data_IF_684689760282
#
_entry.id   IF_684689760282
#
_cell.length_a   1.000
_cell.length_b   1.000
_cell.length_c   1.000
_cell.angle_alpha   90.00
_cell.angle_beta   90.00
_cell.angle_gamma   90.00
#
_symmetry.space_group_name_H-M   'P 1'
#
loop_
_entity.id
_entity.type
_entity.pdbx_description
1 polymer ?
#
# COMPACT_ATOMS: atom_id res chain seq x y z
N UNK A 1 65.73 -2.69 -65.77
CA UNK A 1 64.71 -2.15 -66.70
C UNK A 1 63.51 -2.73 -66.44
N UNK A 2 62.46 -1.69 -66.09
CA UNK A 2 61.09 -1.64 -65.82
C UNK A 2 60.59 -3.17 -65.42
N UNK A 3 59.81 -2.84 -64.17
CA UNK A 3 58.62 -3.33 -63.54
C UNK A 3 57.36 -2.40 -63.27
N UNK A 4 56.32 -2.89 -63.96
CA UNK A 4 55.19 -2.54 -64.19
C UNK A 4 54.68 -2.24 -62.15
N UNK A 5 54.14 -1.37 -61.88
CA UNK A 5 53.01 -0.53 -60.89
C UNK A 5 51.48 -0.27 -61.07
N UNK A 6 50.82 -1.31 -60.94
CA UNK A 6 49.05 -0.76 -61.11
C UNK A 6 48.81 0.07 -59.70
N UNK A 7 48.22 1.07 -59.72
CA UNK A 7 47.61 1.70 -58.55
C UNK A 7 46.45 1.31 -58.01
N UNK A 8 46.06 0.75 -57.01
CA UNK A 8 44.67 0.37 -56.63
C UNK A 8 44.28 1.57 -55.78
N UNK A 9 43.76 2.71 -55.60
CA UNK A 9 43.21 3.67 -54.64
C UNK A 9 42.24 2.99 -53.87
N UNK A 10 42.49 3.11 -52.58
CA UNK A 10 41.67 2.53 -51.26
C UNK A 10 40.37 3.51 -51.01
N UNK A 11 39.52 3.65 -51.05
CA UNK A 11 38.78 4.88 -50.57
C UNK A 11 38.60 4.09 -49.22
N UNK A 12 38.81 5.50 -47.91
CA UNK A 12 38.41 5.19 -46.61
C UNK A 12 37.28 5.74 -46.39
N UNK A 13 36.17 4.84 -46.04
CA UNK A 13 34.67 5.13 -45.35
C UNK A 13 35.23 5.24 -43.54
N UNK A 14 34.97 6.84 -43.12
CA UNK A 14 35.35 6.27 -42.08
C UNK A 14 33.73 6.54 -41.07
N UNK A 15 33.39 5.63 -39.93
CA UNK A 15 32.13 5.11 -39.88
C UNK A 15 31.56 6.39 -38.87
N UNK A 16 30.81 7.54 -39.16
CA UNK A 16 29.82 8.49 -38.51
C UNK A 16 29.63 7.97 -37.28
N UNK A 17 29.64 7.68 -35.98
CA UNK A 17 29.35 7.45 -34.87
C UNK A 17 28.02 8.76 -34.91
N UNK A 18 26.95 8.19 -35.05
CA UNK A 18 25.61 8.45 -35.18
C UNK A 18 25.20 7.88 -33.49
N UNK A 19 25.55 8.78 -32.97
CA UNK A 19 24.52 8.21 -31.18
C UNK A 19 22.93 8.67 -31.49
N UNK A 20 22.28 7.82 -31.79
CA UNK A 20 21.02 8.18 -31.48
C UNK A 20 20.31 7.48 -29.80
N UNK A 21 20.31 8.89 -29.46
CA UNK A 21 19.62 8.42 -27.85
C UNK A 21 18.36 8.84 -28.45
N UNK A 22 17.83 7.40 -28.54
CA UNK A 22 16.07 7.21 -28.73
C UNK A 22 15.76 7.75 -27.23
N UNK A 23 15.45 8.45 -26.65
CA UNK A 23 15.03 8.98 -25.67
C UNK A 23 13.41 8.10 -25.71
N UNK A 24 13.62 6.77 -25.32
CA UNK A 24 12.44 6.01 -24.57
C UNK A 24 11.75 6.85 -23.34
N UNK A 25 10.53 6.93 -23.41
CA UNK A 25 10.18 7.84 -22.56
C UNK A 25 9.53 6.78 -21.39
N UNK A 26 10.44 7.28 -20.83
CA UNK A 26 10.66 6.74 -19.53
C UNK A 26 9.88 7.13 -18.07
N UNK A 27 9.53 5.85 -17.30
CA UNK A 27 8.43 6.01 -16.31
C UNK A 27 8.63 7.41 -15.25
N UNK A 28 7.96 8.48 -15.25
CA UNK A 28 8.20 9.77 -14.18
C UNK A 28 8.45 9.25 -12.75
N UNK A 29 9.71 10.11 -12.05
CA UNK A 29 9.84 8.93 -11.04
C UNK A 29 8.64 9.73 -9.97
N UNK A 30 7.74 10.83 -10.29
CA UNK A 30 6.85 10.67 -8.95
C UNK A 30 5.40 10.13 -9.05
N UNK A 31 5.41 9.55 -10.60
CA UNK A 31 4.18 8.82 -10.39
C UNK A 31 4.35 7.33 -10.16
N UNK A 32 3.69 6.31 -10.21
CA UNK A 32 3.48 5.32 -10.32
C UNK A 32 4.14 4.64 -11.65
N UNK A 33 4.54 3.75 -11.64
CA UNK A 33 5.00 2.97 -12.47
C UNK A 33 3.74 2.57 -13.38
N UNK A 34 3.25 1.70 -14.06
CA UNK A 34 2.20 1.08 -15.05
C UNK A 34 1.46 -0.04 -14.51
N UNK A 35 2.31 -1.09 -13.97
CA UNK A 35 2.05 -1.68 -12.92
C UNK A 35 1.77 -1.50 -11.77
N UNK A 36 2.06 -0.73 -10.84
CA UNK A 36 2.12 0.12 -9.57
C UNK A 36 0.95 0.98 -9.68
N UNK A 37 0.44 1.57 -10.72
CA UNK A 37 -0.55 2.21 -10.83
C UNK A 37 -2.04 1.28 -10.80
N UNK A 38 -1.94 -0.03 -11.75
CA UNK A 38 -3.01 -0.36 -11.90
C UNK A 38 -3.48 -1.64 -10.64
N UNK A 39 -2.05 -1.82 -9.71
CA UNK A 39 -2.16 -2.18 -7.98
C UNK A 39 -2.72 -1.50 -7.63
N UNK A 40 -2.14 -0.24 -7.68
CA UNK A 40 -3.25 1.40 -7.16
C UNK A 40 -4.55 1.64 -7.28
N UNK A 41 -5.04 1.57 -8.62
CA UNK A 41 -6.01 1.44 -8.91
C UNK A 41 -7.38 0.50 -8.24
N UNK A 42 -6.80 -1.01 -7.83
CA UNK A 42 -7.74 -2.04 -7.55
C UNK A 42 -8.34 -1.34 -6.18
N UNK A 43 -7.71 -0.73 -5.22
CA UNK A 43 -8.45 0.06 -4.19
C UNK A 43 -9.37 1.05 -4.43
N UNK A 44 -9.29 1.95 -5.39
CA UNK A 44 -10.74 2.82 -5.61
C UNK A 44 -11.64 2.15 -6.64
N UNK A 45 -11.25 0.84 -7.35
CA UNK A 45 -12.21 0.46 -8.07
C UNK A 45 -13.05 -1.05 -7.06
N UNK A 46 -12.57 -1.26 -6.35
CA UNK A 46 -13.02 -2.37 -4.49
C UNK A 46 -14.00 -1.27 -4.23
N UNK A 47 -13.62 -0.19 -4.12
CA UNK A 47 -14.91 0.35 -2.87
C UNK A 47 -15.56 1.18 -3.89
N UNK A 48 -15.64 1.71 -5.07
CA UNK A 48 -16.59 2.30 -5.97
C UNK A 48 -17.36 0.51 -6.27
N UNK A 49 -17.32 -0.21 -6.40
CA UNK A 49 -17.69 -1.13 -7.07
C UNK A 49 -18.47 -1.72 -5.75
N UNK A 50 -18.03 -1.98 -4.24
CA UNK A 50 -19.33 -2.49 -3.20
C UNK A 50 -20.07 -1.29 -2.91
N UNK A 51 -19.77 0.11 -2.64
CA UNK A 51 -20.65 0.86 -2.74
C UNK A 51 -22.17 0.85 -3.50
N UNK A 52 -21.62 0.50 -4.92
CA UNK A 52 -22.28 0.60 -6.15
C UNK A 52 -23.26 -0.77 -5.66
N UNK A 53 -22.35 -1.94 -5.35
CA UNK A 53 -23.39 -3.12 -4.84
C UNK A 53 -23.92 -2.98 -3.71
N UNK A 54 -24.01 -2.40 -3.12
CA UNK A 54 -24.66 -1.67 -1.58
C UNK A 54 -25.70 -1.06 -1.77
N UNK A 55 -25.86 -0.28 -2.78
CA UNK A 55 -26.36 0.52 -3.12
C UNK A 55 -27.68 -0.02 -4.46
N UNK A 56 -27.18 -0.32 -5.07
CA UNK A 56 -28.01 -1.72 -6.01
C UNK A 56 -28.40 -2.59 -5.43
N UNK A 57 -28.00 -3.48 -4.50
CA UNK A 57 -28.69 -4.54 -4.03
C UNK A 57 -29.68 -4.50 -3.58
N UNK A 58 -31.20 -5.08 -3.65
CA UNK A 58 -32.05 -4.89 -2.64
C UNK A 58 -32.20 -5.42 -1.51
N UNK A 59 -31.54 -6.64 -1.34
CA UNK A 59 -31.10 -7.38 0.15
C UNK A 59 -30.53 -6.35 0.99
N UNK A 60 -29.07 -5.91 0.77
CA UNK A 60 -28.54 -4.85 0.99
C UNK A 60 -29.09 -3.76 1.76
N UNK A 61 -29.42 -3.06 0.84
CA UNK A 61 -30.58 -1.28 0.55
C UNK A 61 -31.33 -1.61 1.66
N UNK A 62 -32.02 -2.48 1.69
CA UNK A 62 -33.41 -2.86 2.69
C UNK A 62 -33.12 -3.48 4.07
N UNK A 63 -32.27 -3.70 4.51
CA UNK A 63 -31.58 -4.45 5.69
C UNK A 63 -31.34 -3.04 6.81
N UNK A 64 -31.54 -3.40 7.88
CA UNK A 64 -31.78 -2.00 8.74
C UNK A 64 -29.98 -1.62 8.95
N UNK A 65 -29.89 -0.21 9.07
CA UNK A 65 -29.03 0.65 9.09
C UNK A 65 -28.53 1.34 10.08
N UNK A 66 -27.36 1.14 10.87
CA UNK A 66 -27.24 2.28 12.25
C UNK A 66 -26.42 3.13 11.62
N UNK A 67 -26.99 4.60 11.10
CA UNK A 67 -26.00 5.23 10.47
C UNK A 67 -25.38 6.09 11.90
N UNK A 68 -25.27 5.89 13.11
CA UNK A 68 -24.57 5.84 13.93
C UNK A 68 -23.14 5.44 14.34
N UNK A 69 -23.17 4.03 13.81
CA UNK A 69 -22.13 3.27 13.68
C UNK A 69 -22.10 2.73 12.10
N UNK A 70 -22.31 3.22 11.63
CA UNK A 70 -22.08 3.26 10.00
C UNK A 70 -21.84 1.97 10.05
N UNK A 71 -22.94 1.44 10.08
CA UNK A 71 -22.84 -0.37 9.80
C UNK A 71 -24.66 -0.76 9.90
N UNK A 72 -24.63 -2.00 9.40
CA UNK A 72 -25.96 -2.88 9.04
C UNK A 72 -26.14 -3.28 10.64
N UNK A 73 -27.68 -3.98 11.32
CA UNK A 73 -28.04 -4.75 12.08
C UNK A 73 -26.99 -6.08 12.56
N UNK A 74 -26.78 -6.24 13.58
CA UNK A 74 -25.63 -7.33 14.17
C UNK A 74 -26.39 -7.82 14.26
N UNK A 75 -27.70 -8.03 15.02
CA UNK A 75 -29.05 -9.33 14.82
C UNK A 75 -28.55 -10.30 13.44
N UNK A 76 -27.69 -11.54 13.49
CA UNK A 76 -27.93 -12.59 12.51
C UNK A 76 -29.49 -12.66 11.74
N UNK A 77 -30.44 -12.31 12.52
CA UNK A 77 -32.39 -12.40 11.57
C UNK A 77 -32.08 -11.43 11.07
N UNK A 78 -31.53 -10.02 11.16
CA UNK A 78 -31.30 -9.14 10.31
C UNK A 78 -30.69 -8.37 9.47
N UNK A 79 -29.32 -9.19 9.81
CA UNK A 79 -27.80 -8.70 8.98
C UNK A 79 -28.02 -9.04 7.48
N UNK A 80 -27.84 -8.46 6.53
CA UNK A 80 -27.93 -8.65 5.03
C UNK A 80 -26.52 -10.16 4.81
N UNK A 81 -25.96 -10.16 5.39
CA UNK A 81 -24.55 -11.20 5.61
C UNK A 81 -23.75 -11.10 6.36
N UNK A 82 -23.26 -12.76 6.43
CA UNK A 82 -22.20 -13.11 7.57
C UNK A 82 -21.12 -12.04 7.73
N UNK A 83 -21.02 -11.26 6.40
CA UNK A 83 -19.95 -10.54 6.52
C UNK A 83 -20.55 -8.96 7.08
N UNK A 84 -21.57 -8.62 7.10
CA UNK A 84 -22.17 -7.47 7.57
C UNK A 84 -22.00 -7.61 9.12
N UNK A 85 -22.26 -8.28 9.57
CA UNK A 85 -21.75 -8.61 11.26
C UNK A 85 -19.79 -8.27 11.84
N UNK A 86 -19.75 -7.47 12.60
CA UNK A 86 -18.38 -7.12 13.42
C UNK A 86 -17.80 -8.76 13.69
N UNK A 87 -18.76 -9.44 14.26
CA UNK A 87 -18.35 -10.61 14.78
C UNK A 87 -18.26 -11.91 14.14
N UNK A 88 -18.17 -11.15 12.33
CA UNK A 88 -17.56 -12.32 11.99
C UNK A 88 -16.06 -12.63 11.83
N UNK A 89 -15.97 -14.01 11.88
CA UNK A 89 -14.34 -14.42 12.20
C UNK A 89 -13.01 -13.46 11.22
N UNK A 90 -13.80 -13.24 10.12
CA UNK A 90 -12.26 -12.57 9.58
C UNK A 90 -12.16 -10.95 10.05
N UNK A 91 -13.34 -10.29 10.52
CA UNK A 91 -13.03 -8.95 11.02
C UNK A 91 -12.66 -8.94 12.79
N UNK A 92 -13.19 -10.19 13.14
CA UNK A 92 -12.05 -10.55 14.43
C UNK A 92 -10.90 -10.93 14.59
N UNK A 93 -10.59 -11.58 14.36
CA UNK A 93 -9.26 -12.38 13.77
C UNK A 93 -8.19 -11.80 12.72
N UNK A 94 -8.76 -10.85 11.92
CA UNK A 94 -8.04 -10.61 10.54
C UNK A 94 -7.70 -9.44 10.74
N UNK A 95 -8.82 -8.35 10.26
CA UNK A 95 -9.14 -6.92 10.51
C UNK A 95 -8.77 -6.52 11.53
N UNK A 96 -9.30 -6.50 12.58
CA UNK A 96 -8.73 -5.90 13.76
C UNK A 96 -7.47 -5.93 14.18
N UNK A 97 -6.64 -7.17 13.98
CA UNK A 97 -5.42 -7.35 14.10
C UNK A 97 -4.68 -6.91 12.95
N UNK A 98 -5.04 -6.48 12.19
CA UNK A 98 -4.68 -6.75 10.55
C UNK A 98 -3.38 -6.18 10.50
N UNK A 99 -2.68 -5.24 11.23
CA UNK A 99 -1.25 -4.59 11.08
C UNK A 99 -0.29 -5.87 11.70
N UNK A 100 -1.14 -6.64 12.85
CA UNK A 100 -0.32 -7.69 13.14
C UNK A 100 -0.19 -8.96 11.83
N UNK A 101 -0.81 -9.03 11.03
CA UNK A 101 -0.90 -10.13 10.47
C UNK A 101 0.00 -9.56 9.09
N UNK A 102 0.15 -8.15 8.97
CA UNK A 102 0.98 -7.14 7.63
C UNK A 102 1.63 -7.85 8.35
N UNK A 103 2.85 -7.32 9.47
CA UNK A 103 3.72 -7.30 10.06
C UNK A 103 4.39 -8.70 9.78
N UNK A 104 3.27 -10.04 10.46
CA UNK A 104 4.02 -11.16 10.38
C UNK A 104 4.90 -11.67 9.23
N UNK A 105 3.93 -10.92 7.99
CA UNK A 105 4.02 -11.69 6.74
C UNK A 105 5.01 -10.93 6.48
N UNK A 106 5.51 -9.96 7.02
CA UNK A 106 6.48 -9.38 5.87
C UNK A 106 7.96 -9.72 6.73
N UNK A 107 7.89 -9.81 8.13
CA UNK A 107 9.26 -10.86 9.05
C UNK A 107 9.44 -11.68 8.34
N UNK A 108 8.15 -12.73 8.36
CA UNK A 108 8.40 -14.24 7.42
C UNK A 108 9.20 -13.94 6.51
N UNK A 109 8.81 -13.16 5.72
CA UNK A 109 9.36 -12.87 3.89
C UNK A 109 11.15 -12.32 4.27
N UNK A 110 11.24 -11.14 5.11
CA UNK A 110 12.25 -10.60 4.78
C UNK A 110 13.24 -11.39 5.57
N UNK A 111 13.01 -12.50 6.63
CA UNK A 111 14.06 -13.37 7.39
C UNK A 111 14.15 -14.89 6.85
N UNK A 112 13.76 -14.52 5.66
CA UNK A 112 13.12 -16.20 5.00
C UNK A 112 13.65 -16.00 3.43
N UNK A 113 13.41 -14.81 3.10
CA UNK A 113 13.68 -14.86 1.29
C UNK A 113 15.41 -14.91 1.34
N UNK A 114 16.10 -14.85 0.20
CA UNK A 114 17.05 -14.62 0.30
C UNK A 114 17.56 -13.86 -0.82
N UNK A 115 16.55 -13.03 -1.35
CA UNK A 115 16.56 -11.58 -2.24
C UNK A 115 17.10 -10.80 -1.03
N UNK A 116 16.33 -10.67 0.15
CA UNK A 116 16.80 -9.53 1.61
C UNK A 116 17.61 -10.24 2.13
N UNK A 117 18.19 -11.03 1.58
CA UNK A 117 19.65 -11.77 2.97
C UNK A 117 20.45 -10.54 2.95
N UNK A 118 20.89 -9.59 2.15
CA UNK A 118 22.37 -8.82 2.77
C UNK A 118 21.36 -7.97 4.02
N UNK A 119 22.55 -7.16 5.36
CA UNK A 119 22.55 -6.46 5.89
C UNK A 119 21.84 -5.44 5.61
N UNK A 120 22.18 -4.18 4.90
CA UNK A 120 21.93 -3.09 4.05
C UNK A 120 20.47 -3.39 4.18
N UNK A 121 20.41 -4.34 2.75
CA UNK A 121 18.98 -4.35 2.49
C UNK A 121 17.77 -5.09 3.61
N UNK A 122 18.13 -5.29 4.49
CA UNK A 122 17.26 -5.46 5.96
C UNK A 122 17.11 -4.46 6.56
N UNK A 123 17.94 -4.10 7.03
CA UNK A 123 18.06 -2.43 7.65
C UNK A 123 17.38 -1.66 6.96
N UNK A 124 17.33 -1.09 5.67
CA UNK A 124 16.34 -0.41 5.04
C UNK A 124 14.79 -0.78 4.79
N UNK A 125 14.77 -1.99 4.82
CA UNK A 125 13.42 -2.81 4.57
C UNK A 125 12.26 -2.39 6.08
N UNK A 126 13.34 -2.67 7.30
CA UNK A 126 13.02 -2.61 8.49
C UNK A 126 12.93 -1.57 8.70
N UNK A 127 13.40 0.05 8.19
CA UNK A 127 13.49 1.35 8.44
C UNK A 127 12.04 1.84 7.27
N UNK A 128 11.71 0.98 6.75
CA UNK A 128 9.99 1.12 5.56
C UNK A 128 8.93 0.49 6.70
N UNK A 129 9.31 -0.44 7.18
CA UNK A 129 8.24 -1.15 7.92
C UNK A 129 8.50 0.04 9.19
N UNK A 130 9.35 0.24 9.69
CA UNK A 130 9.06 1.49 10.77
C UNK A 130 8.81 2.66 10.57
N UNK A 131 8.61 2.85 9.36
CA UNK A 131 8.17 4.61 8.83
C UNK A 131 6.47 4.12 8.91
N UNK A 132 5.88 3.38 8.23
CA UNK A 132 5.01 2.66 7.73
C UNK A 132 4.13 2.53 8.98
N UNK A 133 4.63 1.75 9.99
CA UNK A 133 3.92 1.22 11.28
C UNK A 133 4.01 3.22 12.28
N UNK A 134 5.25 3.73 12.11
CA UNK A 134 4.51 5.07 12.73
C UNK A 134 3.34 5.68 12.10
N UNK A 135 3.43 6.01 10.68
CA UNK A 135 2.19 6.29 9.94
C UNK A 135 0.90 5.99 10.79
N UNK A 136 1.10 4.64 10.86
CA UNK A 136 -0.49 3.53 11.52
C UNK A 136 -0.41 4.43 12.45
N UNK A 137 0.47 4.27 13.42
CA UNK A 137 0.38 4.54 14.63
C UNK A 137 -0.09 6.35 15.07
N UNK A 138 0.49 6.88 14.12
CA UNK A 138 -0.04 8.11 14.23
C UNK A 138 -1.62 8.51 14.33
N UNK A 139 -1.79 7.61 12.80
CA UNK A 139 -3.29 7.81 12.34
C UNK A 139 -4.50 6.97 13.29
N UNK A 140 -4.13 5.84 13.93
CA UNK A 140 -5.09 5.02 14.45
C UNK A 140 -4.87 4.94 16.16
N UNK A 141 -3.34 5.45 16.61
CA UNK A 141 -3.18 4.86 18.19
C UNK A 141 -2.66 6.71 18.59
N UNK A 142 -2.57 6.38 19.89
CA UNK A 142 -2.66 7.74 20.74
C UNK A 142 -1.11 7.98 20.05
N UNK A 143 -1.01 9.72 19.65
CA UNK A 143 -0.19 10.52 19.16
C UNK A 143 -0.02 11.84 19.32
N UNK A 144 0.62 11.89 20.49
CA UNK A 144 0.73 13.19 21.55
C UNK A 144 -0.51 14.15 21.59
N UNK A 145 -1.04 12.87 22.30
CA UNK A 145 -3.00 13.71 22.63
C UNK A 145 -3.32 12.02 21.78
N UNK A 146 -5.02 12.58 21.53
CA UNK A 146 -5.67 11.72 20.81
C UNK A 146 -5.46 11.14 19.20
N UNK A 147 -5.63 10.54 18.34
CA UNK A 147 -5.38 9.61 17.33
C UNK A 147 -5.80 10.60 15.94
N UNK A 148 -5.11 10.71 14.98
CA UNK A 148 -5.43 12.03 13.99
C UNK A 148 -7.18 11.83 13.80
N UNK A 149 -7.54 10.56 13.44
CA UNK A 149 -8.68 9.77 13.51
C UNK A 149 -9.93 10.50 14.48
N UNK A 150 -9.94 10.51 16.08
CA UNK A 150 -10.48 11.25 16.75
C UNK A 150 -10.14 12.60 16.67
N UNK A 151 -9.24 12.98 16.42
CA UNK A 151 -8.82 14.74 16.39
C UNK A 151 -9.74 15.40 15.20
N UNK A 152 -10.09 14.49 14.00
CA UNK A 152 -10.48 15.04 12.62
C UNK A 152 -11.79 14.95 12.81
N UNK A 153 -12.55 13.78 13.93
CA UNK A 153 -13.90 14.19 13.98
C UNK A 153 -14.78 15.16 15.12
N UNK A 154 -13.54 15.69 15.85
CA UNK A 154 -14.36 16.39 16.91
C UNK A 154 -13.51 17.84 16.00
N UNK A 155 -12.76 17.95 15.30
CA UNK A 155 -12.38 18.73 13.92
C UNK A 155 -13.89 19.50 13.31
N UNK A 156 -14.13 18.29 12.39
CA UNK A 156 -15.60 18.12 11.44
C UNK A 156 -16.80 18.39 12.31
N UNK A 157 -17.04 18.95 13.68
CA UNK A 157 -17.92 19.09 14.62
C UNK A 157 -18.38 17.62 15.54
N UNK A 158 -17.90 16.41 15.51
CA UNK A 158 -18.05 15.47 16.15
C UNK A 158 -17.85 15.92 17.91
N UNK A 159 -18.97 15.11 18.19
CA UNK A 159 -19.23 15.34 19.85
C UNK A 159 -19.26 13.66 20.61
N UNK A 160 -19.21 13.56 21.63
CA UNK A 160 -19.83 12.94 22.80
C UNK A 160 -20.96 13.66 23.19
N UNK A 161 -22.18 12.58 22.91
CA UNK A 161 -23.57 12.46 23.71
C UNK A 161 -23.32 11.74 24.59
N UNK A 162 -23.42 11.67 25.74
CA UNK A 162 -23.30 11.58 27.04
C UNK A 162 -24.89 10.89 27.03
N UNK A 163 -25.37 9.90 27.77
CA UNK A 163 -26.40 9.88 27.88
C UNK A 163 -26.71 10.61 29.88
N UNK A 164 -27.29 11.74 29.72
CA UNK A 164 -27.71 12.70 31.09
C UNK A 164 -27.08 12.62 32.32
N UNK A 165 -27.29 11.22 32.45
CA UNK A 165 -26.98 10.78 33.87
C UNK A 165 -25.53 10.96 34.61
N UNK A 166 -24.45 11.08 33.64
CA UNK A 166 -23.19 11.49 34.66
C UNK A 166 -22.56 12.79 34.82
N UNK A 167 -23.02 13.47 33.59
CA UNK A 167 -23.34 15.03 33.40
C UNK A 167 -23.92 15.23 34.90
N UNK A 168 -24.87 15.20 34.66
CA UNK A 168 -25.81 15.11 36.13
C UNK A 168 -25.26 14.83 37.60
N UNK A 169 -24.50 14.06 37.76
CA UNK A 169 -23.61 13.87 38.93
C UNK A 169 -22.56 14.14 38.70
N UNK A 170 -22.20 15.13 38.00
CA UNK A 170 -21.57 16.43 38.32
C UNK A 170 -19.79 15.93 38.12
N UNK A 171 -19.56 14.34 38.09
CA UNK A 171 -18.55 13.63 37.98
C UNK A 171 -17.47 13.70 36.69
N UNK A 172 -18.17 14.34 35.20
CA UNK A 172 -17.04 14.66 34.49
C UNK A 172 -17.46 15.89 33.39
N UNK A 173 -17.10 16.89 32.89
CA UNK A 173 -17.01 17.96 31.75
C UNK A 173 -16.85 17.31 30.43
N UNK A 174 -17.78 17.65 29.84
CA UNK A 174 -18.36 17.49 28.34
C UNK A 174 -16.71 17.90 27.10
N UNK A 175 -15.90 18.51 28.31
CA UNK A 175 -13.96 18.02 27.54
C UNK A 175 -13.72 16.90 27.52
N UNK A 176 -13.83 16.28 28.45
CA UNK A 176 -13.14 15.18 28.77
C UNK A 176 -13.11 14.05 28.69
N UNK A 177 -13.95 13.87 27.19
CA UNK A 177 -14.30 12.50 26.49
C UNK A 177 -13.63 13.10 24.85
N UNK A 178 -12.20 13.02 25.25
CA UNK A 178 -11.33 13.60 23.60
C UNK A 178 -11.24 12.60 22.50
N UNK A 179 -11.50 11.08 23.05
CA UNK A 179 -11.68 9.99 22.19
C UNK A 179 -12.83 9.78 21.87
N UNK A 180 -12.86 8.72 20.73
CA UNK A 180 -14.33 8.27 20.76
C UNK A 180 -14.16 6.95 21.21
N UNK A 181 -12.94 5.95 21.70
CA UNK A 181 -12.86 5.00 22.73
C UNK A 181 -13.36 5.34 24.43
N UNK A 182 -12.88 6.58 24.43
CA UNK A 182 -13.68 6.94 26.12
C UNK A 182 -15.03 7.61 26.18
N UNK A 183 -15.56 7.90 24.89
CA UNK A 183 -16.65 8.57 24.93
C UNK A 183 -17.55 7.05 25.04
N UNK A 184 -17.31 6.30 24.23
CA UNK A 184 -17.96 4.79 24.22
C UNK A 184 -17.82 3.90 25.99
N UNK A 185 -16.56 4.29 26.30
CA UNK A 185 -16.36 3.54 27.59
C UNK A 185 -17.41 4.07 28.44
N UNK A 186 -17.35 5.39 28.13
CA UNK A 186 -18.28 6.28 29.33
C UNK A 186 -19.98 6.07 29.16
N UNK A 187 -20.66 5.16 28.15
CA UNK A 187 -21.62 4.72 27.71
C UNK A 187 -22.14 5.57 27.49
N UNK A 188 -21.64 7.03 26.05
CA UNK A 188 -21.56 7.83 25.28
C UNK A 188 -21.60 7.18 24.14
N UNK A 189 -22.57 8.48 23.24
CA UNK A 189 -22.60 7.88 21.61
C UNK A 189 -21.72 8.81 20.81
N UNK A 190 -20.62 8.48 19.84
CA UNK A 190 -19.58 9.53 19.31
C UNK A 190 -20.49 9.86 17.99
N UNK A 191 -20.76 11.17 17.93
CA UNK A 191 -22.12 11.35 16.66
C UNK A 191 -21.59 12.83 15.81
N UNK A 192 -21.87 13.54 15.07
CA UNK A 192 -21.73 14.65 14.25
C UNK A 192 -20.69 14.99 13.92
N UNK A 193 -19.63 13.98 13.99
CA UNK A 193 -17.97 14.04 13.39
C UNK A 193 -17.88 13.09 12.03
N UNK A 194 -17.08 13.58 11.29
CA UNK A 194 -16.18 12.83 10.03
C UNK A 194 -15.39 11.71 10.45
N UNK A 195 -16.01 10.59 10.63
CA UNK A 195 -15.11 9.12 10.77
C UNK A 195 -14.24 8.88 9.67
N UNK A 196 -12.92 9.13 9.90
CA UNK A 196 -11.89 8.39 8.76
C UNK A 196 -12.14 7.09 8.48
N UNK A 197 -12.34 5.90 8.13
CA UNK A 197 -12.56 4.66 7.88
C UNK A 197 -11.13 4.35 8.21
N UNK A 198 -10.64 3.70 9.54
CA UNK A 198 -9.53 2.68 10.06
C UNK A 198 -9.59 1.75 9.53
N UNK A 199 -10.61 0.82 9.00
CA UNK A 199 -10.68 -0.19 8.14
C UNK A 199 -10.02 -0.27 6.66
N UNK A 200 -10.55 0.85 6.10
CA UNK A 200 -10.28 0.80 4.75
C UNK A 200 -8.50 1.61 5.10
N UNK A 201 -8.25 2.48 5.49
CA UNK A 201 -7.06 3.12 5.96
C UNK A 201 -5.64 1.95 5.95
N UNK A 202 -6.31 1.14 6.96
CA UNK A 202 -5.15 -0.44 7.65
C UNK A 202 -5.42 -1.44 6.34
N UNK A 203 -6.10 -1.71 5.83
CA UNK A 203 -6.43 -2.62 4.23
C UNK A 203 -5.18 -1.97 3.21
N UNK A 204 -5.63 -0.70 2.55
CA UNK A 204 -5.00 -0.20 2.18
C UNK A 204 -3.16 -0.27 2.09
N UNK A 205 -3.42 0.40 3.38
CA UNK A 205 -2.21 1.00 3.80
C UNK A 205 -1.24 -0.44 4.14
N UNK A 206 -1.57 -1.85 4.60
CA UNK A 206 -0.92 -3.24 5.00
C UNK A 206 -0.95 -3.41 3.79
N UNK A 207 -2.11 -3.99 2.89
CA UNK A 207 -1.75 -4.83 1.97
C UNK A 207 -1.08 -4.24 0.49
N UNK A 208 -0.87 -2.63 -0.03
CA UNK A 208 -0.20 -2.51 -0.42
C UNK A 208 1.63 -1.72 -0.13
N UNK A 209 1.63 -1.87 1.22
CA UNK A 209 3.26 -2.53 1.95
C UNK A 209 3.84 -3.73 1.14
N UNK A 210 2.77 -4.73 1.55
CA UNK A 210 3.43 -6.13 1.44
C UNK A 210 3.78 -6.36 0.04
N UNK A 211 2.81 -5.29 -1.12
CA UNK A 211 3.04 -5.93 -2.80
C UNK A 211 4.23 -4.75 -3.09
N UNK A 212 4.63 -3.77 -2.38
CA UNK A 212 5.62 -2.92 -2.25
C UNK A 212 6.83 -4.18 -1.84
N UNK A 213 6.88 -4.61 -0.54
CA UNK A 213 7.94 -5.30 -0.07
C UNK A 213 8.55 -6.51 -0.69
N UNK A 214 7.53 -7.41 -1.47
CA UNK A 214 7.11 -8.53 -1.87
C UNK A 214 7.20 -8.62 -3.35
N UNK A 215 6.11 -7.56 -3.68
CA UNK A 215 5.85 -7.99 -5.34
C UNK A 215 7.21 -7.58 -6.52
N UNK A 216 8.53 -7.20 -5.77
CA UNK A 216 9.47 -6.94 -7.04
C UNK A 216 9.74 -7.91 -6.81
N UNK A 217 10.04 -9.32 -6.21
CA UNK A 217 10.45 -10.61 -6.57
C UNK A 217 9.80 -11.38 -7.89
N UNK A 218 8.32 -11.59 -7.30
CA UNK A 218 7.45 -11.92 -8.69
C UNK A 218 7.52 -11.28 -9.60
N UNK A 219 7.81 -9.68 -9.87
CA UNK A 219 7.86 -9.18 -11.39
C UNK A 219 9.77 -9.55 -11.75
N UNK A 220 10.33 -9.54 -11.17
CA UNK A 220 12.00 -10.20 -11.08
C UNK A 220 12.01 -11.57 -11.78
N UNK A 221 11.62 -12.21 -11.40
CA UNK A 221 11.37 -13.39 -11.45
C UNK A 221 10.53 -13.52 -12.80
N UNK A 222 9.24 -13.11 -13.20
CA UNK A 222 8.14 -12.83 -14.16
C UNK A 222 9.39 -12.74 -15.31
N UNK A 223 9.71 -11.24 -15.37
CA UNK A 223 10.54 -10.52 -16.38
C UNK A 223 11.69 -11.44 -16.74
N UNK A 224 12.22 -12.28 -16.07
CA UNK A 224 13.76 -13.04 -16.80
C UNK A 224 12.66 -14.52 -17.23
N UNK A 225 11.87 -15.02 -16.87
CA UNK A 225 10.92 -15.94 -17.18
C UNK A 225 10.15 -15.38 -18.48
N UNK A 226 10.11 -14.65 -18.99
CA UNK A 226 9.02 -14.12 -20.21
C UNK A 226 9.99 -14.05 -21.23
N UNK A 227 10.54 -14.66 -22.03
CA UNK A 227 11.64 -14.39 -23.17
C UNK A 227 10.53 -14.22 -24.13
N UNK A 228 9.32 -13.76 -24.23
CA UNK A 228 8.71 -13.34 -25.19
C UNK A 228 8.61 -12.03 -25.79
N UNK A 229 8.70 -11.57 -27.20
CA UNK A 229 8.69 -10.87 -27.88
C UNK A 229 8.47 -9.08 -27.23
N UNK A 230 7.95 -9.11 -26.45
CA UNK A 230 7.14 -8.48 -25.13
C UNK A 230 7.88 -8.07 -24.33
N UNK A 231 9.07 -7.52 -24.08
CA UNK A 231 9.47 -6.95 -22.86
C UNK A 231 8.35 -5.60 -21.89
N UNK A 232 8.05 -6.44 -20.61
CA UNK A 232 7.11 -5.17 -20.23
C UNK A 232 7.99 -4.50 -19.34
N UNK A 233 8.26 -3.37 -19.67
CA UNK A 233 9.51 -2.31 -19.33
C UNK A 233 8.83 -1.44 -17.72
N UNK A 234 8.23 -2.31 -16.89
CA UNK A 234 8.03 -1.60 -16.01
C UNK A 234 9.38 -1.56 -14.77
N UNK A 235 10.10 -0.18 -15.33
CA UNK A 235 11.28 0.19 -14.62
C UNK A 235 10.64 1.16 -13.76
N UNK A 236 11.25 1.19 -12.72
CA UNK A 236 11.26 2.32 -11.86
C UNK A 236 11.90 3.29 -11.98
N UNK A 237 11.73 4.96 -12.08
CA UNK A 237 12.79 5.71 -12.38
C UNK A 237 13.42 6.68 -11.28
N UNK A 238 14.23 6.96 -11.14
CA UNK A 238 14.68 7.73 -9.90
C UNK A 238 15.40 8.86 -10.71
N UNK A 239 15.49 10.52 -9.72
CA UNK A 239 16.14 11.51 -9.56
C UNK A 239 17.41 11.21 -9.17
N UNK A 240 18.85 11.91 -9.88
CA UNK A 240 19.88 11.64 -9.12
C UNK A 240 20.44 12.70 -8.90
N UNK A 241 21.91 12.77 -7.64
CA UNK A 241 22.18 14.43 -6.93
C UNK A 241 22.31 14.97 -8.18
N UNK A 242 22.65 14.94 -9.36
CA UNK A 242 23.22 15.96 -10.55
C UNK A 242 21.80 16.24 -11.61
N UNK A 243 20.40 15.47 -11.07
CA UNK A 243 19.53 15.83 -11.50
C UNK A 243 18.89 14.96 -12.71
N UNK A 244 19.79 14.56 -12.84
CA UNK A 244 19.78 13.27 -14.09
C UNK A 244 18.35 12.23 -13.62
N UNK A 245 17.52 11.88 -14.60
CA UNK A 245 16.78 10.63 -14.38
C UNK A 245 16.98 9.21 -15.11
N UNK A 246 17.38 8.35 -14.01
CA UNK A 246 17.98 7.09 -14.15
C UNK A 246 17.17 5.59 -13.86
N UNK A 247 17.41 4.74 -14.41
CA UNK A 247 16.57 3.58 -14.27
C UNK A 247 16.59 3.14 -12.78
N UNK A 248 16.36 2.48 -11.81
CA UNK A 248 16.82 2.43 -10.68
C UNK A 248 17.45 1.12 -10.85
N UNK A 249 17.18 0.22 -11.35
CA UNK A 249 17.85 -0.93 -12.12
C UNK A 249 19.65 -0.73 -11.99
N UNK A 250 20.10 0.50 -12.94
CA UNK A 250 21.12 0.89 -12.96
C UNK A 250 22.14 0.68 -11.53
N UNK A 251 21.54 0.91 -10.58
CA UNK A 251 21.61 1.18 -9.58
C UNK A 251 21.94 -0.12 -8.62
N UNK A 252 21.22 -0.89 -9.14
CA UNK A 252 20.88 -2.05 -8.52
C UNK A 252 22.36 -3.33 -9.60
N UNK A 253 22.30 -2.97 -10.79
CA UNK A 253 23.80 -3.92 -11.22
C UNK A 253 25.03 -3.48 -10.92
N UNK A 254 25.54 -2.62 -10.23
CA UNK A 254 26.75 -2.41 -9.57
C UNK A 254 26.59 -3.01 -8.07
N UNK A 255 25.97 -4.12 -7.99
CA UNK A 255 25.85 -4.71 -6.60
C UNK A 255 25.24 -6.36 -7.16
N UNK A 256 25.34 -6.70 -8.21
CA UNK A 256 24.23 -8.21 -8.21
C UNK A 256 24.91 -9.11 -9.37
N UNK A 257 26.34 -9.40 -8.88
CA UNK A 257 26.39 -11.01 -9.67
C UNK A 257 26.54 -12.35 -8.52
N UNK A 258 26.08 -13.06 -9.00
CA UNK A 258 25.75 -14.83 -8.29
C UNK A 258 24.51 -15.00 -7.31
N UNK A 259 23.36 -15.10 -7.74
CA UNK A 259 22.61 -16.50 -7.71
C UNK A 259 21.97 -16.72 -8.66
N UNK A 260 22.26 -18.33 -9.54
CA UNK A 260 21.44 -19.14 -10.42
C UNK A 260 21.01 -20.16 -9.34
N UNK A 261 19.81 -20.28 -9.44
CA UNK A 261 18.56 -20.96 -9.70
C UNK A 261 17.79 -20.72 -9.98
N UNK A 262 17.56 -21.97 -11.28
CA UNK A 262 16.29 -21.83 -11.98
C UNK A 262 14.88 -22.21 -11.46
N UNK A 263 14.11 -21.35 -10.18
CA UNK A 263 13.00 -22.06 -10.32
C UNK A 263 12.24 -22.03 -11.21
N UNK A 264 11.12 -23.08 -11.33
CA UNK A 264 10.27 -23.32 -12.39
C UNK A 264 8.77 -22.57 -12.57
N UNK A 265 8.99 -21.61 -11.59
CA UNK A 265 7.74 -20.88 -11.68
C UNK A 265 7.85 -19.45 -10.94
N UNK A 266 6.84 -18.26 -11.27
CA UNK A 266 7.10 -16.76 -10.39
C UNK A 266 6.24 -17.00 -9.05
N UNK A 267 5.76 -18.32 -9.11
CA UNK A 267 5.07 -18.43 -7.42
C UNK A 267 5.92 -19.59 -6.95
N UNK A 268 6.78 -20.26 -7.00
CA UNK A 268 7.85 -20.75 -6.69
C UNK A 268 9.15 -20.01 -5.62
N UNK A 269 9.22 -18.78 -7.14
CA UNK A 269 10.28 -17.60 -6.59
C UNK A 269 9.88 -16.73 -5.50
N UNK A 270 8.76 -17.02 -4.75
CA UNK A 270 7.96 -16.16 -4.02
C UNK A 270 8.51 -16.97 -2.57
N UNK A 271 9.18 -18.12 -2.60
CA UNK A 271 9.34 -18.57 -1.26
C UNK A 271 8.21 -18.68 -0.17
N UNK A 272 8.50 -19.38 0.73
CA UNK A 272 7.38 -19.63 1.88
C UNK A 272 6.67 -17.55 2.57
N UNK A 273 7.68 -16.99 2.75
CA UNK A 273 7.79 -15.41 3.05
C UNK A 273 6.57 -14.76 2.27
N UNK A 274 6.75 -14.91 0.76
CA UNK A 274 6.43 -13.89 0.18
C UNK A 274 5.02 -14.71 -0.54
N UNK A 275 4.70 -16.47 -0.02
CA UNK A 275 3.09 -17.22 -0.57
C UNK A 275 2.40 -16.15 0.70
N UNK A 276 3.21 -16.48 1.66
CA UNK A 276 2.15 -16.07 2.94
C UNK A 276 1.64 -14.23 2.64
N UNK A 277 2.37 -13.74 2.38
CA UNK A 277 2.52 -11.99 2.31
C UNK A 277 1.52 -11.98 0.73
N UNK A 278 1.41 -12.90 -0.33
CA UNK A 278 0.42 -12.69 -1.27
C UNK A 278 -1.26 -13.35 -0.58
N UNK A 279 -1.05 -14.33 0.21
CA UNK A 279 -2.74 -14.81 0.95
C UNK A 279 -3.23 -13.73 2.51
N UNK A 280 -2.05 -12.90 2.19
CA UNK A 280 -2.64 -11.79 3.23
C UNK A 280 -2.98 -10.81 2.53
N UNK A 281 -2.54 -10.43 1.18
CA UNK A 281 -2.87 -9.29 0.32
C UNK A 281 -4.31 -9.80 -0.32
N UNK A 282 -4.59 -10.75 -0.46
CA UNK A 282 -6.21 -11.48 -1.26
C UNK A 282 -7.11 -11.19 -0.17
N UNK A 283 -6.50 -11.79 1.00
CA UNK A 283 -7.83 -11.33 2.46
C UNK A 283 -7.93 -10.21 2.64
N UNK A 284 -6.92 -9.79 2.30
CA UNK A 284 -7.10 -7.69 2.61
C UNK A 284 -7.68 -7.25 1.53
N UNK A 285 -7.40 -7.59 0.25
CA UNK A 285 -8.79 -7.06 -0.62
C UNK A 285 -10.30 -8.04 -0.63
N UNK A 286 -10.37 -8.91 -0.28
CA UNK A 286 -11.70 -9.23 0.15
C UNK A 286 -12.47 -8.37 1.10
N UNK A 287 -11.53 -8.03 2.39
CA UNK A 287 -12.20 -7.56 3.64
C UNK A 287 -12.48 -6.44 2.91
N UNK A 288 -11.43 -5.80 2.30
CA UNK A 288 -11.76 -4.62 1.93
C UNK A 288 -13.41 -3.99 1.04
N UNK A 289 -13.17 -5.24 0.41
CA UNK A 289 -14.34 -5.42 -0.53
C UNK A 289 -15.23 -5.07 0.34
N UNK A 290 -15.62 -6.42 1.36
CA UNK A 290 -16.87 -6.27 2.68
C UNK A 290 -16.85 -5.29 3.23
N UNK A 291 -15.71 -4.71 3.87
CA UNK A 291 -15.92 -2.82 4.36
C UNK A 291 -16.98 -2.09 3.55
N UNK A 292 -16.25 -2.17 1.94
CA UNK A 292 -17.08 -1.48 0.71
C UNK A 292 -18.70 -1.54 0.70
N UNK A 293 -18.72 -2.99 0.72
CA UNK A 293 -20.47 -2.79 0.50
C UNK A 293 -20.58 -2.88 2.24
N UNK A 294 -20.75 -2.51 2.90
CA UNK A 294 -21.18 -3.52 4.57
C UNK A 294 -21.27 -2.60 5.52
N UNK A 295 -19.55 -1.56 5.74
CA UNK A 295 -19.68 -0.80 6.26
C UNK A 295 -19.61 0.75 6.07
N UNK A 296 -19.60 1.77 7.08
CA UNK A 296 -19.00 3.27 6.91
C UNK A 296 -19.58 4.13 5.30
N UNK A 297 -19.78 5.12 5.64
CA UNK A 297 -20.09 5.79 4.18
C UNK A 297 -19.48 5.82 2.93
N UNK A 298 -19.35 6.30 1.98
CA UNK A 298 -18.42 6.56 0.64
C UNK A 298 -17.77 7.52 0.89
N UNK A 299 -17.82 8.58 2.06
CA UNK A 299 -16.69 9.56 2.48
C UNK A 299 -15.78 9.19 3.20
N UNK A 300 -16.43 8.38 4.24
CA UNK A 300 -15.75 7.78 5.14
C UNK A 300 -14.45 6.74 4.40
N UNK A 301 -14.88 5.88 3.56
CA UNK A 301 -14.11 5.00 2.92
C UNK A 301 -13.25 5.63 2.20
N UNK A 302 -13.50 7.19 1.28
CA UNK A 302 -12.85 8.09 0.54
C UNK A 302 -11.58 8.24 1.26
N UNK A 303 -11.88 9.30 2.62
CA UNK A 303 -10.86 9.69 3.35
C UNK A 303 -9.97 8.44 4.10
N UNK A 304 -10.44 7.85 3.91
CA UNK A 304 -9.45 6.70 4.83
C UNK A 304 -8.65 5.50 3.64
N UNK A 305 -9.23 5.76 2.30
CA UNK A 305 -7.99 5.62 0.96
C UNK A 305 -7.08 6.70 1.07
N UNK A 306 -7.47 7.79 1.16
CA UNK A 306 -6.31 9.16 0.65
C UNK A 306 -5.27 8.96 2.48
N UNK A 307 -5.97 8.71 3.29
CA UNK A 307 -4.75 8.91 4.07
C UNK A 307 -3.93 8.02 4.30
N UNK A 308 -4.25 6.63 3.73
CA UNK A 308 -3.34 5.52 3.51
C UNK A 308 -2.59 5.64 2.43
N UNK A 309 -3.16 6.44 0.77
CA UNK A 309 -2.22 6.77 0.16
C UNK A 309 -0.75 7.60 0.43
N UNK A 310 -1.37 8.57 1.34
CA UNK A 310 -0.50 9.86 1.60
C UNK A 310 0.54 8.70 1.97
N UNK A 311 1.02 8.17 3.56
CA UNK A 311 1.56 7.59 3.98
C UNK A 311 2.17 6.78 3.22
N UNK A 312 1.60 6.16 1.73
CA UNK A 312 2.18 5.23 1.13
C UNK A 312 3.19 6.04 -0.13
N UNK A 313 2.83 7.18 -0.43
CA UNK A 313 3.44 8.30 -1.05
C UNK A 313 4.79 8.42 -0.40
N UNK A 314 4.47 8.89 0.16
CA UNK A 314 5.97 9.58 1.14
C UNK A 314 7.05 8.37 1.53
N UNK A 315 6.45 7.05 1.59
CA UNK A 315 7.95 6.17 1.91
C UNK A 315 8.31 5.57 0.60
N UNK A 316 7.16 5.30 -0.68
CA UNK A 316 7.65 4.48 -1.70
C UNK A 316 7.64 5.48 -2.31
N UNK A 317 7.67 6.62 -2.65
CA UNK A 317 7.28 7.64 -4.22
C UNK A 317 8.35 9.18 -3.80
N UNK A 318 8.33 9.44 -2.73
CA UNK A 318 9.12 10.68 -2.59
C UNK A 318 10.38 10.13 -2.44
N UNK A 319 11.47 9.32 -1.95
CA UNK A 319 12.51 8.48 -2.26
C UNK A 319 13.10 8.27 -3.58
N UNK A 320 11.46 8.36 -4.82
CA UNK A 320 12.59 7.94 -6.20
C UNK A 320 12.78 9.25 -6.75
N UNK A 321 12.25 10.80 -5.61
CA UNK A 321 13.06 12.13 -6.80
C UNK A 321 13.35 12.85 -5.13
N UNK A 322 13.64 12.22 -4.20
CA UNK A 322 14.54 13.07 -2.93
C UNK A 322 16.12 12.26 -2.89
N UNK A 323 16.85 12.28 -3.54
CA UNK A 323 18.19 11.47 -3.55
C UNK A 323 18.60 11.40 -1.85
N UNK A 324 18.40 12.25 -1.29
CA UNK A 324 19.30 11.94 -0.24
C UNK A 324 18.27 11.37 1.11
N UNK A 325 16.90 11.33 0.55
CA UNK A 325 16.18 10.07 1.30
C UNK A 325 16.29 8.78 0.90
N UNK A 326 16.28 8.48 -0.41
CA UNK A 326 16.75 7.26 -1.50
C UNK A 326 17.85 6.79 -0.40
N UNK A 327 18.91 7.78 -0.20
CA UNK A 327 20.56 6.85 0.48
C UNK A 327 20.10 6.16 1.57
N UNK A 328 18.86 6.81 2.55
CA UNK A 328 18.75 6.14 3.86
C UNK A 328 17.63 5.39 3.95
N UNK A 329 16.18 5.36 3.04
CA UNK A 329 15.08 4.61 2.88
C UNK A 329 15.23 3.58 2.18
N UNK A 330 16.29 3.96 0.61
CA UNK A 330 16.11 3.01 -0.40
C UNK A 330 15.34 2.88 -0.81
N UNK A 331 14.96 1.38 -2.11
CA UNK A 331 13.52 1.52 -2.74
C UNK A 331 13.76 -0.34 -2.69
N UNK A 332 12.24 -0.53 -2.81
CA UNK A 332 12.44 -1.88 -2.64
C UNK A 332 12.63 -2.82 -3.98
N UNK A 333 14.11 -3.88 -3.69
CA UNK A 333 14.63 -4.63 -4.41
C UNK A 333 15.86 -3.93 -5.68
N UNK A 334 16.29 -3.06 -4.62
CA UNK A 334 17.79 -2.01 -5.19
C UNK A 334 18.49 -2.30 -3.34
#
# INVERSE_FOLDING_TARGET
MTSQSNGTAASSFLPSTTTSSSSSSRNPPFLPTPIEALLLLAYPVLLTFGTLFSLLSPTVRNAPYDATLQAHSQDPAFSPSYFARKSNIFNVFFVKRGWGWVSLAFFIFLLTHPATATTQRRARALLRWGLVTTWWVLVTQWCFGPAIIDRSFRYTGGKCEIVDMKIEAGDASGSDFVTGVACKAAGGKWRGGHDISGHVFLLVLGSYFLVQEVGWVFLDHWRRGSAGPVSVRDERSVVMIDGAVKSATVEAERFATTAEHRLAGAWDALGLGGKIASAVVVLSWWMLLMTAIFFHTWFEKFTGLLVALTGLYAVYFVPRFVPPLRGVVGLPGI
#
